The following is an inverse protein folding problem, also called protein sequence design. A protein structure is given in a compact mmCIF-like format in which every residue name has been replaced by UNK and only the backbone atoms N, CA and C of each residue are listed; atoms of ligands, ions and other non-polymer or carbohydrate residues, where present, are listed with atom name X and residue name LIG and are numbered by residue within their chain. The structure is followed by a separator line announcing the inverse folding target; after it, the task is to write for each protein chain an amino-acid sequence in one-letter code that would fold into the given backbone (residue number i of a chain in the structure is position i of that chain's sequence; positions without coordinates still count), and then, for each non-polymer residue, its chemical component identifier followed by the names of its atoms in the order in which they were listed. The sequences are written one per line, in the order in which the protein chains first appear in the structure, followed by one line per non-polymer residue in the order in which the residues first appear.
data_IF_825002303355
#
_entry.id   IF_825002303355
#
_cell.length_a   1.000
_cell.length_b   1.000
_cell.length_c   1.000
_cell.angle_alpha   90.00
_cell.angle_beta   90.00
_cell.angle_gamma   90.00
#
_symmetry.space_group_name_H-M   'P 1'
#
loop_
_entity.id
_entity.type
_entity.pdbx_description
1 polymer ?
#
# COMPACT_ATOMS: atom_id res chain seq x y z
N UNK A 1 -23.35 49.22 43.04
CA UNK A 1 -22.71 48.16 42.57
C UNK A 1 -22.05 47.39 43.38
N UNK A 2 -22.87 46.19 43.94
CA UNK A 2 -22.28 45.24 44.80
C UNK A 2 -20.50 44.77 44.61
N UNK A 3 -19.85 44.33 45.63
CA UNK A 3 -18.68 43.54 45.31
C UNK A 3 -17.99 42.30 44.46
N UNK A 4 -19.70 41.76 44.65
CA UNK A 4 -19.98 40.66 44.44
C UNK A 4 -20.30 40.50 42.84
N UNK A 5 -20.63 41.26 42.52
CA UNK A 5 -20.74 41.52 40.67
C UNK A 5 -19.41 42.06 40.33
N UNK A 6 -18.27 42.45 41.16
CA UNK A 6 -17.42 42.84 40.25
C UNK A 6 -16.54 41.66 40.51
N UNK A 7 -16.80 40.51 41.38
CA UNK A 7 -15.72 39.59 41.44
C UNK A 7 -16.29 38.42 40.52
N UNK A 8 -17.59 38.27 40.39
CA UNK A 8 -18.34 37.36 38.97
C UNK A 8 -17.74 37.92 37.53
N UNK A 9 -17.53 38.91 37.50
CA UNK A 9 -17.14 39.64 35.99
C UNK A 9 -15.78 39.65 36.35
N UNK A 10 -14.92 39.61 37.42
CA UNK A 10 -13.30 39.54 36.85
C UNK A 10 -13.38 37.67 37.12
N UNK A 11 -14.09 36.50 37.21
CA UNK A 11 -14.37 35.05 37.31
C UNK A 11 -14.87 35.23 35.97
N UNK A 12 -15.39 35.59 35.39
CA UNK A 12 -15.61 35.54 33.96
C UNK A 12 -14.69 35.86 32.55
N UNK A 13 -14.03 36.70 33.13
CA UNK A 13 -12.73 37.69 32.66
C UNK A 13 -11.60 36.38 32.06
N UNK A 14 -11.08 36.01 33.38
CA UNK A 14 -9.99 34.87 33.53
C UNK A 14 -10.65 33.45 32.63
N UNK A 15 -12.13 33.13 33.03
CA UNK A 15 -12.56 31.89 31.73
C UNK A 15 -12.21 32.07 30.70
N UNK A 16 -12.76 33.36 30.28
CA UNK A 16 -12.69 33.53 28.54
C UNK A 16 -11.32 33.76 28.05
N UNK A 17 -10.22 33.68 28.59
CA UNK A 17 -8.80 33.57 28.47
C UNK A 17 -8.17 32.98 28.51
N UNK A 18 -8.48 31.61 28.80
CA UNK A 18 -7.87 30.22 28.99
C UNK A 18 -8.74 29.35 27.93
N UNK A 19 -9.05 30.07 26.79
CA UNK A 19 -10.00 29.29 25.25
C UNK A 19 -9.17 29.69 23.94
N UNK A 20 -7.95 30.41 24.17
CA UNK A 20 -7.54 30.41 22.94
C UNK A 20 -5.71 29.86 22.85
N UNK A 21 -5.50 29.30 23.53
CA UNK A 21 -4.44 28.60 23.70
C UNK A 21 -4.89 27.20 22.66
N UNK A 22 -5.17 27.62 21.73
CA UNK A 22 -5.34 26.56 20.42
C UNK A 22 -3.93 25.92 19.96
N UNK A 23 -3.47 24.86 20.09
CA UNK A 23 -2.07 24.91 19.30
C UNK A 23 -2.24 24.05 18.06
N UNK A 24 -2.42 24.95 17.28
CA UNK A 24 -2.23 24.77 15.78
C UNK A 24 -1.00 24.11 15.69
N UNK A 25 -1.31 22.51 15.88
CA UNK A 25 -0.84 21.29 15.24
C UNK A 25 -0.87 21.48 13.91
N UNK A 26 0.30 22.32 13.23
CA UNK A 26 0.43 22.32 11.48
C UNK A 26 0.18 20.98 11.34
N UNK A 27 -0.73 20.28 10.96
CA UNK A 27 -0.88 18.85 9.88
C UNK A 27 0.39 19.24 8.92
N UNK A 28 1.28 19.00 8.99
CA UNK A 28 2.38 18.95 7.85
C UNK A 28 0.97 18.14 6.79
N UNK A 29 0.14 18.15 5.63
CA UNK A 29 -0.01 17.45 4.90
C UNK A 29 1.17 16.57 3.94
N UNK A 30 2.14 16.11 4.82
CA UNK A 30 2.83 15.48 3.78
C UNK A 30 1.71 14.49 2.12
N UNK A 31 2.18 15.55 1.54
CA UNK A 31 1.74 14.71 0.16
C UNK A 31 2.20 12.71 0.26
N UNK A 32 1.51 12.23 0.53
CA UNK A 32 1.53 10.26 0.31
C UNK A 32 2.41 10.63 -0.79
N UNK A 33 3.78 9.77 -0.24
CA UNK A 33 5.08 9.42 -1.06
C UNK A 33 4.23 9.27 -2.76
N UNK A 34 4.43 9.63 -3.80
CA UNK A 34 3.75 9.34 -5.48
C UNK A 34 4.72 8.17 -5.74
N UNK A 35 3.92 6.70 -5.58
CA UNK A 35 4.75 5.41 -5.82
C UNK A 35 4.73 5.66 -7.22
N UNK A 36 5.67 5.67 -7.72
CA UNK A 36 6.05 5.59 -9.53
C UNK A 36 6.48 4.12 -9.20
N UNK A 37 4.95 3.73 -9.66
CA UNK A 37 5.02 2.62 -10.40
C UNK A 37 6.04 2.23 -11.26
N UNK A 38 7.13 1.08 -11.50
CA UNK A 38 8.54 0.87 -12.25
C UNK A 38 7.46 0.18 -13.37
N UNK A 39 6.99 1.56 -14.90
CA UNK A 39 6.48 0.73 -16.44
C UNK A 39 7.14 -0.33 -16.15
N UNK A 40 5.98 -1.94 -16.69
CA UNK A 40 5.96 -2.90 -16.97
C UNK A 40 7.35 -3.35 -18.31
N UNK A 41 8.12 -4.21 -18.13
CA UNK A 41 9.72 -4.13 -18.60
C UNK A 41 9.25 -4.25 -19.73
N UNK A 42 9.16 -3.17 -20.99
CA UNK A 42 9.21 -3.33 -22.17
C UNK A 42 10.50 -4.48 -22.70
N UNK A 43 10.03 -4.86 -23.79
CA UNK A 43 11.09 -6.22 -24.21
C UNK A 43 12.00 -5.44 -24.86
N UNK A 44 13.31 -4.95 -24.16
CA UNK A 44 14.40 -4.66 -25.25
C UNK A 44 15.07 -5.45 -26.17
N UNK A 45 14.74 -4.96 -27.46
CA UNK A 45 15.74 -5.21 -28.24
C UNK A 45 16.48 -5.60 -28.70
N UNK A 46 17.64 -6.71 -28.46
CA UNK A 46 18.72 -7.08 -28.92
C UNK A 46 19.72 -5.60 -29.84
N UNK A 47 20.32 -5.01 -29.67
CA UNK A 47 21.17 -4.32 -30.10
C UNK A 47 22.83 -4.85 -30.25
N UNK A 48 23.46 -4.75 -31.08
CA UNK A 48 25.00 -5.87 -31.29
C UNK A 48 25.96 -5.58 -30.02
N UNK A 49 26.54 -7.07 -30.24
CA UNK A 49 27.50 -7.01 -29.69
C UNK A 49 29.06 -6.36 -30.20
N UNK A 50 29.85 -5.58 -28.93
CA UNK A 50 31.16 -5.18 -28.92
C UNK A 50 32.33 -6.24 -28.48
N UNK A 51 33.06 -7.67 -29.68
CA UNK A 51 33.92 -8.32 -29.36
C UNK A 51 34.90 -8.13 -28.63
N UNK A 52 35.61 -8.24 -27.62
CA UNK A 52 37.11 -8.08 -27.39
C UNK A 52 37.63 -9.04 -26.40
N UNK A 53 38.09 -9.93 -26.95
CA UNK A 53 38.81 -11.06 -26.06
C UNK A 53 39.63 -10.99 -25.24
N UNK A 54 40.07 -12.45 -24.71
CA UNK A 54 41.16 -13.03 -24.21
C UNK A 54 41.22 -13.61 -22.35
N UNK A 55 41.30 -14.90 -22.22
CA UNK A 55 41.88 -15.54 -21.19
C UNK A 55 40.84 -16.94 -20.96
N UNK A 56 41.87 -17.84 -21.34
CA UNK A 56 41.40 -19.90 -21.26
C UNK A 56 41.43 -19.72 -19.67
N UNK A 57 41.20 -20.94 -18.87
CA UNK A 57 40.36 -22.59 -19.42
C UNK A 57 40.28 -23.22 -17.88
N UNK A 58 40.06 -23.96 -17.62
CA UNK A 58 38.82 -24.79 -18.26
C UNK A 58 37.79 -25.41 -17.21
N UNK A 59 36.80 -26.33 -17.39
CA UNK A 59 36.01 -27.63 -17.20
C UNK A 59 35.15 -27.35 -16.08
N UNK A 60 34.24 -27.33 -15.54
CA UNK A 60 33.43 -28.56 -15.14
C UNK A 60 31.48 -28.66 -15.86
N UNK A 61 31.20 -29.50 -16.86
CA UNK A 61 30.42 -29.73 -17.71
C UNK A 61 29.17 -30.70 -16.54
N UNK A 62 28.98 -29.81 -15.78
CA UNK A 62 27.77 -30.05 -14.81
C UNK A 62 26.42 -30.49 -15.70
N UNK A 63 26.25 -31.21 -16.69
CA UNK A 63 25.12 -31.77 -16.55
C UNK A 63 24.17 -31.35 -16.08
N UNK A 64 22.82 -30.59 -16.34
CA UNK A 64 21.66 -30.55 -15.12
C UNK A 64 20.86 -31.58 -16.52
N UNK A 65 20.27 -32.65 -15.64
CA UNK A 65 19.38 -33.33 -16.02
C UNK A 65 17.81 -32.45 -15.52
N UNK A 66 16.90 -32.55 -16.51
CA UNK A 66 15.64 -31.51 -16.46
C UNK A 66 14.93 -31.93 -15.02
N UNK A 67 15.37 -31.89 -13.64
CA UNK A 67 14.69 -32.01 -12.42
C UNK A 67 13.24 -31.07 -12.03
N UNK A 68 12.34 -31.98 -12.54
CA UNK A 68 10.91 -31.18 -11.56
C UNK A 68 11.43 -30.01 -10.89
N UNK A 69 10.70 -29.15 -11.35
CA UNK A 69 11.13 -27.84 -10.27
C UNK A 69 10.33 -27.84 -9.47
N UNK A 70 10.87 -28.36 -8.32
CA UNK A 70 10.04 -27.92 -6.66
C UNK A 70 10.22 -26.52 -6.97
N UNK A 71 9.13 -25.66 -6.97
CA UNK A 71 8.91 -24.33 -7.14
C UNK A 71 9.31 -23.82 -5.77
N UNK A 72 10.88 -23.99 -5.61
CA UNK A 72 11.15 -23.21 -4.39
C UNK A 72 11.13 -21.91 -4.15
N UNK A 73 10.00 -21.74 -2.87
CA UNK A 73 9.55 -20.75 -2.29
C UNK A 73 11.17 -19.87 -2.12
N UNK A 74 11.34 -18.93 -2.72
CA UNK A 74 12.68 -17.62 -2.31
C UNK A 74 12.36 -16.91 -0.95
N UNK A 75 13.56 -17.14 -0.01
CA UNK A 75 13.36 -16.19 1.54
C UNK A 75 12.48 -15.41 1.14
N UNK A 76 12.60 -13.93 -0.17
CA UNK A 76 12.40 -12.85 -0.12
C UNK A 76 10.65 -12.96 -0.81
N UNK A 77 10.33 -14.32 -0.81
CA UNK A 77 8.58 -14.62 -1.58
C UNK A 77 7.96 -14.96 -0.26
N UNK A 78 9.44 -15.80 1.02
CA UNK A 78 8.62 -16.17 2.08
C UNK A 78 8.46 -14.77 2.90
N UNK A 79 9.32 -14.28 3.49
CA UNK A 79 9.21 -12.53 3.87
C UNK A 79 7.92 -11.76 3.29
N UNK A 80 7.58 -12.03 1.98
CA UNK A 80 6.32 -11.09 1.39
C UNK A 80 5.15 -11.78 2.00
N UNK A 81 4.94 -12.53 2.04
CA UNK A 81 3.91 -13.71 2.37
C UNK A 81 3.85 -13.38 4.22
N UNK A 82 4.86 -13.45 4.90
CA UNK A 82 4.28 -13.33 6.22
C UNK A 82 3.98 -11.70 6.41
N UNK A 83 4.49 -10.72 5.58
CA UNK A 83 3.78 -9.63 5.68
C UNK A 83 2.25 -9.40 5.15
N UNK A 84 2.16 -9.46 4.41
CA UNK A 84 0.71 -10.01 3.57
C UNK A 84 -0.40 -10.67 4.70
N UNK A 85 -0.04 -11.60 5.61
CA UNK A 85 -0.68 -11.78 6.94
C UNK A 85 -0.41 -11.58 7.87
N UNK A 86 0.85 -10.37 8.45
CA UNK A 86 0.33 -9.39 9.51
C UNK A 86 -0.78 -7.83 9.07
N UNK A 87 -0.36 -7.57 7.77
CA UNK A 87 -0.83 -6.58 7.04
C UNK A 87 -3.03 -7.08 7.17
N UNK A 88 -3.02 -8.47 7.03
CA UNK A 88 -4.65 -8.87 6.92
C UNK A 88 -5.18 -9.01 8.62
N UNK A 89 -4.12 -9.23 9.06
CA UNK A 89 -4.49 -8.79 10.90
C UNK A 89 -4.78 -7.27 10.98
N UNK A 90 -3.59 -6.56 11.14
CA UNK A 90 -4.49 -5.36 10.88
C UNK A 90 -5.20 -4.88 10.38
N UNK A 91 -5.70 -5.26 9.66
CA UNK A 91 -6.78 -4.89 8.23
C UNK A 91 -8.83 -5.51 8.95
N UNK A 92 -8.06 -6.81 9.87
CA UNK A 92 -9.06 -7.36 10.67
C UNK A 92 -9.35 -6.35 11.89
N UNK A 93 -8.24 -6.03 12.06
CA UNK A 93 -8.52 -5.23 13.61
C UNK A 93 -9.29 -3.69 13.18
N UNK A 94 -9.22 -3.93 11.82
CA UNK A 94 -9.86 -1.76 11.68
C UNK A 94 -8.61 -0.93 11.99
N UNK A 95 -7.34 -1.16 11.46
CA UNK A 95 -5.87 -0.28 11.90
C UNK A 95 -5.51 -0.98 10.01
N UNK A 96 -6.12 0.48 9.53
CA UNK A 96 -5.97 0.81 8.08
C UNK A 96 -4.72 1.41 7.84
N UNK A 97 -4.02 1.86 8.82
CA UNK A 97 -2.71 2.71 8.93
C UNK A 97 -1.82 1.89 8.90
N UNK A 98 -1.40 0.84 9.81
CA UNK A 98 -0.49 -0.42 9.90
C UNK A 98 -0.86 -1.27 8.58
N UNK A 99 -2.16 -1.67 8.30
CA UNK A 99 -2.08 -2.57 7.34
C UNK A 99 -1.49 -2.02 5.76
N UNK A 100 -1.85 -1.14 5.35
CA UNK A 100 -1.00 0.17 4.22
C UNK A 100 0.75 -0.14 4.67
N UNK A 101 1.17 0.08 5.48
CA UNK A 101 2.34 0.15 5.67
C UNK A 101 3.21 -1.36 5.83
N UNK A 102 2.20 -2.56 6.16
CA UNK A 102 2.73 -3.95 5.76
C UNK A 102 2.54 -4.04 4.53
N UNK A 103 1.66 -3.83 3.80
CA UNK A 103 0.94 -4.42 2.35
C UNK A 103 2.27 -3.86 1.45
N UNK A 104 2.40 -2.17 1.69
CA UNK A 104 3.65 -1.55 0.95
C UNK A 104 4.95 -2.24 1.18
N UNK A 105 5.43 -3.10 2.68
CA UNK A 105 6.14 -3.94 2.27
C UNK A 105 6.58 -5.04 1.61
N UNK A 106 5.22 -5.49 1.52
CA UNK A 106 4.98 -7.03 0.99
C UNK A 106 5.15 -6.55 -0.34
N UNK A 107 4.81 -5.82 -1.09
CA UNK A 107 5.17 -5.29 -2.47
C UNK A 107 6.44 -4.82 -2.66
N UNK A 108 7.02 -4.32 -1.84
CA UNK A 108 8.15 -4.05 -2.39
C UNK A 108 9.56 -5.25 -2.56
N UNK A 109 8.98 -6.35 -1.70
CA UNK A 109 9.32 -8.00 -1.79
C UNK A 109 9.17 -8.49 -2.90
N UNK A 110 7.89 -8.74 -3.20
CA UNK A 110 7.12 -9.33 -4.37
C UNK A 110 6.38 -8.38 -4.99
N UNK A 111 6.60 -7.84 -6.15
CA UNK A 111 5.70 -6.77 -6.79
C UNK A 111 4.41 -7.15 -7.57
N UNK A 112 4.94 -8.70 -7.98
CA UNK A 112 3.74 -9.73 -8.49
C UNK A 112 2.86 -10.46 -7.89
N UNK A 113 2.79 -10.07 -6.18
CA UNK A 113 1.66 -10.87 -5.76
C UNK A 113 0.64 -9.81 -5.79
N UNK A 114 -0.67 -9.74 -6.29
CA UNK A 114 -1.50 -9.23 -6.90
C UNK A 114 -2.84 -9.18 -5.16
N UNK A 115 -2.55 -10.18 -4.33
CA UNK A 115 -3.32 -9.99 -3.38
C UNK A 115 -2.92 -9.12 -2.74
N UNK A 116 -1.64 -8.48 -2.86
CA UNK A 116 -0.90 -7.81 -1.72
C UNK A 116 -1.93 -6.19 -2.37
N UNK A 117 -1.80 -6.15 -3.21
CA UNK A 117 -2.81 -4.70 -4.13
C UNK A 117 -4.14 -4.50 -3.68
N UNK A 118 -4.91 -6.35 -3.63
CA UNK A 118 -6.18 -6.22 -3.55
C UNK A 118 -6.84 -5.41 -1.81
N UNK A 119 -5.76 -5.96 -0.97
CA UNK A 119 -5.81 -5.89 0.38
C UNK A 119 -5.27 -4.27 0.58
N UNK A 120 -4.25 -3.93 -0.10
CA UNK A 120 -3.92 -2.74 -0.13
C UNK A 120 -5.21 -1.78 -0.67
N UNK A 121 -5.42 -2.07 -1.35
CA UNK A 121 -7.05 -0.85 -1.96
C UNK A 121 -8.16 -1.48 -0.67
N UNK A 122 -8.04 -2.58 0.03
CA UNK A 122 -9.36 -2.51 0.85
C UNK A 122 -8.37 -1.62 1.83
N UNK A 123 -7.78 -1.02 2.76
CA UNK A 123 -6.82 -0.68 3.46
C UNK A 123 -7.37 0.88 3.35
N UNK A 124 -7.40 1.58 1.91
CA UNK A 124 -7.58 2.65 1.07
C UNK A 124 -9.25 3.07 1.42
N UNK A 125 -9.82 1.99 0.60
CA UNK A 125 -11.16 1.99 0.74
C UNK A 125 -11.42 2.26 2.58
N UNK A 126 -11.26 1.54 3.67
CA UNK A 126 -11.29 1.58 5.07
C UNK A 126 -10.89 2.63 5.36
N UNK A 127 -9.68 3.89 5.20
CA UNK A 127 -9.78 4.93 5.73
C UNK A 127 -10.45 6.40 4.39
N UNK A 128 -11.64 5.74 3.50
CA UNK A 128 -12.20 6.23 2.32
C UNK A 128 -11.19 7.34 1.77
N UNK A 129 -10.05 6.99 1.35
CA UNK A 129 -9.42 7.35 0.19
C UNK A 129 -9.55 6.50 -1.23
N UNK A 130 -10.92 6.83 -1.84
CA UNK A 130 -11.38 6.10 -3.11
C UNK A 130 -10.71 6.07 -3.90
N UNK A 131 -10.01 7.21 -4.09
CA UNK A 131 -8.73 7.39 -5.22
C UNK A 131 -7.65 6.84 -5.14
N UNK A 132 -6.86 6.10 -3.81
CA UNK A 132 -5.87 5.42 -4.01
C UNK A 132 -6.89 3.87 -3.80
N UNK A 133 -7.73 3.62 -3.47
CA UNK A 133 -8.45 2.37 -3.26
C UNK A 133 -8.64 1.59 -4.51
N UNK A 134 -8.98 2.78 -5.88
CA UNK A 134 -9.02 2.52 -6.78
C UNK A 134 -8.01 2.19 -8.09
N UNK A 135 -6.71 3.15 -7.46
CA UNK A 135 -5.96 2.67 -8.58
C UNK A 135 -4.79 0.89 -7.56
N UNK A 136 -5.26 1.09 -6.41
CA UNK A 136 -4.96 -0.14 -5.89
C UNK A 136 -5.57 -1.82 -6.50
N UNK A 137 -6.86 -1.10 -6.23
CA UNK A 137 -7.92 -2.41 -7.38
C UNK A 137 -7.71 -2.61 -8.47
N UNK A 138 -7.46 -1.45 -9.53
CA UNK A 138 -6.95 -1.74 -10.85
C UNK A 138 -5.67 -2.52 -11.14
N UNK A 139 -4.52 -2.53 -10.21
CA UNK A 139 -3.17 -2.82 -10.15
C UNK A 139 -3.74 -4.60 -9.29
N UNK A 140 -4.77 -5.11 -8.44
CA UNK A 140 -4.63 -6.40 -8.45
C UNK A 140 -5.75 -6.76 -9.53
N UNK A 141 -5.96 -6.41 -10.03
CA UNK A 141 -7.21 -6.80 -11.65
C UNK A 141 -6.35 -7.24 -12.74
N UNK A 142 -4.70 -6.20 -12.71
CA UNK A 142 -4.01 -6.64 -13.82
C UNK A 142 -2.77 -8.30 -13.44
N UNK A 143 -2.76 -7.90 -11.63
CA UNK A 143 -2.21 -9.47 -11.85
C UNK A 143 -2.93 -10.55 -11.11
N UNK A 144 -4.04 -10.69 -10.83
CA UNK A 144 -4.89 -11.48 -10.76
C UNK A 144 -6.10 -12.43 -11.48
N UNK A 145 -5.97 -11.41 -12.85
CA UNK A 145 -6.78 -11.27 -13.66
C UNK A 145 -7.25 -13.04 -14.57
N UNK A 146 -6.15 -13.83 -14.24
CA UNK A 146 -6.08 -15.71 -14.62
C UNK A 146 -6.76 -16.25 -13.45
N UNK A 147 -6.90 -15.92 -12.49
CA UNK A 147 -7.99 -16.58 -11.06
C UNK A 147 -9.07 -15.96 -11.19
N UNK A 148 -9.69 -17.04 -11.64
CA UNK A 148 -11.65 -16.75 -11.43
C UNK A 148 -12.19 -16.11 -9.97
N UNK A 149 -11.36 -17.11 -8.87
CA UNK A 149 -12.38 -16.55 -7.56
C UNK A 149 -11.28 -14.75 -7.36
N UNK A 150 -10.11 -14.77 -7.58
CA UNK A 150 -9.82 -13.16 -7.06
C UNK A 150 -10.26 -12.48 -8.47
N UNK A 151 -10.57 -12.60 -9.59
CA UNK A 151 -11.58 -11.77 -10.80
C UNK A 151 -12.56 -11.20 -10.06
N UNK A 152 -13.45 -12.28 -9.76
CA UNK A 152 -15.08 -12.00 -8.63
C UNK A 152 -14.74 -10.91 -7.69
N UNK A 153 -13.79 -11.24 -6.46
CA UNK A 153 -13.23 -10.51 -5.74
C UNK A 153 -12.80 -9.28 -5.70
N UNK A 154 -12.04 -8.84 -6.98
CA UNK A 154 -11.43 -7.59 -7.68
C UNK A 154 -12.65 -6.70 -7.89
N UNK A 155 -13.84 -7.66 -8.88
CA UNK A 155 -14.84 -6.97 -9.94
C UNK A 155 -15.58 -6.68 -8.31
N UNK A 156 -15.72 -6.94 -7.29
CA UNK A 156 -16.79 -6.38 -6.33
C UNK A 156 -16.78 -5.59 -5.45
N UNK A 157 -15.25 -5.70 -5.10
CA UNK A 157 -14.28 -4.41 -4.11
C UNK A 157 -14.60 -3.40 -5.42
N UNK A 158 -14.34 -3.15 -6.49
CA UNK A 158 -14.35 -2.38 -7.39
C UNK A 158 -15.59 -1.52 -7.38
N UNK A 159 -16.80 -2.21 -7.55
CA UNK A 159 -18.39 -1.73 -7.16
C UNK A 159 -18.60 -1.13 -5.69
N UNK A 160 -17.71 -1.58 -5.40
CA UNK A 160 -17.92 -1.38 -3.45
C UNK A 160 -17.44 0.15 -3.47
N UNK A 161 -16.01 0.35 -3.85
CA UNK A 161 -15.42 1.85 -4.28
C UNK A 161 -16.26 2.89 -4.77
N UNK A 162 -17.10 2.51 -5.71
CA UNK A 162 -17.64 3.35 -6.56
C UNK A 162 -18.87 3.79 -6.10
N UNK A 163 -19.32 3.02 -4.98
CA UNK A 163 -20.69 2.91 -4.49
C UNK A 163 -20.31 3.92 -2.98
N UNK A 164 -19.24 3.37 -2.73
CA UNK A 164 -19.09 4.28 -1.16
C UNK A 164 -18.31 5.66 -1.77
N UNK A 165 -17.56 5.95 -2.78
CA UNK A 165 -17.00 7.50 -3.51
C UNK A 165 -18.42 8.02 -3.71
N UNK A 166 -19.88 7.46 -4.53
CA UNK A 166 -21.41 8.01 -4.77
C UNK A 166 -21.60 8.78 -3.30
N UNK A 167 -21.89 7.84 -2.46
CA UNK A 167 -22.49 8.48 -0.92
C UNK A 167 -21.97 9.59 -0.88
N UNK A 168 -20.33 9.63 -0.60
CA UNK A 168 -19.39 10.37 0.35
C UNK A 168 -19.57 11.57 -0.62
N UNK A 169 -19.88 12.06 -1.91
CA UNK A 169 -20.26 13.35 -2.45
C UNK A 169 -21.17 13.77 -2.38
N UNK A 170 -21.60 14.97 -1.89
CA UNK A 170 -22.80 15.83 -1.43
C UNK A 170 -23.55 16.38 -2.75
#
# INVERSE_FOLDING_TARGET
VSKKHILFMAIAACLLSLVTTACSKRIILSSPPVYQIPPPADKEKAGPIHEEAIGETPEETKKETPAESKKTISPRMLASLQLTSQGQTFLKNGDADNAINFFEKAISLNPKNGENYYYLAEAWLMKGNYRQATEFNRLADIYLNTDMDWRSRVEKQKKQIAENRRRSTP
#
